data_IF_795505444742
#
_entry.id   IF_795505444742
#
_cell.length_a   1.000
_cell.length_b   1.000
_cell.length_c   1.000
_cell.angle_alpha   90.00
_cell.angle_beta   90.00
_cell.angle_gamma   90.00
#
_symmetry.space_group_name_H-M   'P 1'
#
loop_
_entity.id
_entity.type
_entity.pdbx_description
1 polymer ?
#
# COMPACT_ATOMS: atom_id res chain seq x y z
N UNK A 1 46.35 -12.12 -71.95
CA UNK A 1 46.24 -12.47 -71.11
C UNK A 1 44.75 -11.79 -70.94
N UNK A 2 43.88 -12.60 -69.97
CA UNK A 2 42.45 -12.35 -69.62
C UNK A 2 42.69 -12.22 -68.23
N UNK A 3 42.17 -11.29 -67.68
CA UNK A 3 42.53 -10.83 -66.12
C UNK A 3 40.66 -10.75 -65.58
N UNK A 4 40.21 -11.95 -65.12
CA UNK A 4 39.04 -12.46 -64.41
C UNK A 4 38.93 -11.68 -62.93
N UNK A 5 37.81 -10.40 -63.10
CA UNK A 5 37.15 -9.57 -62.18
C UNK A 5 36.18 -10.78 -61.39
N UNK A 6 36.65 -11.31 -60.35
CA UNK A 6 35.36 -11.72 -59.03
C UNK A 6 34.78 -10.18 -58.78
N UNK A 7 33.40 -10.12 -58.68
CA UNK A 7 32.35 -9.38 -57.75
C UNK A 7 32.25 -10.62 -56.69
N UNK A 8 32.30 -9.67 -55.65
CA UNK A 8 31.84 -10.49 -54.42
C UNK A 8 30.59 -9.41 -53.98
N UNK A 9 29.81 -10.12 -53.88
CA UNK A 9 28.21 -9.72 -53.30
C UNK A 9 27.95 -9.85 -52.23
N UNK A 10 28.07 -9.13 -51.67
CA UNK A 10 27.83 -8.48 -50.03
C UNK A 10 26.17 -9.02 -49.76
N UNK A 11 26.10 -9.75 -49.04
CA UNK A 11 24.40 -9.71 -48.93
C UNK A 11 23.99 -9.06 -47.65
N UNK A 12 23.48 -8.20 -47.51
CA UNK A 12 22.64 -7.38 -46.26
C UNK A 12 21.49 -8.20 -45.86
N UNK A 13 21.89 -8.97 -44.91
CA UNK A 13 20.77 -9.78 -44.01
C UNK A 13 20.26 -8.54 -43.34
N UNK A 14 19.25 -7.81 -43.44
CA UNK A 14 17.79 -6.78 -42.55
C UNK A 14 17.51 -7.83 -41.89
N UNK A 15 17.85 -8.20 -40.14
CA UNK A 15 17.50 -8.86 -39.30
C UNK A 15 15.84 -7.80 -39.05
N UNK A 16 14.38 -8.34 -39.23
CA UNK A 16 13.53 -7.64 -38.45
C UNK A 16 13.59 -8.14 -37.62
N UNK A 17 13.89 -6.91 -36.35
CA UNK A 17 13.72 -6.91 -34.85
C UNK A 17 11.65 -6.85 -34.80
N UNK A 18 11.17 -7.81 -34.45
CA UNK A 18 10.00 -8.09 -33.79
C UNK A 18 9.47 -6.80 -32.84
N UNK A 19 9.06 -5.44 -33.40
CA UNK A 19 9.02 -4.71 -32.36
C UNK A 19 7.34 -4.75 -31.97
N UNK A 20 7.81 -5.85 -30.28
CA UNK A 20 6.19 -6.13 -29.92
C UNK A 20 5.64 -4.60 -29.64
N UNK A 21 4.63 -3.87 -30.38
CA UNK A 21 3.98 -3.08 -29.51
C UNK A 21 3.55 -3.04 -28.55
N UNK A 22 3.34 -2.37 -27.63
CA UNK A 22 3.71 -2.31 -26.39
C UNK A 22 2.15 -2.22 -25.95
N UNK A 23 1.46 -2.64 -25.78
CA UNK A 23 -0.20 -2.24 -25.54
C UNK A 23 -0.52 -1.10 -24.65
N UNK A 24 -1.21 -0.05 -25.20
CA UNK A 24 -1.40 1.01 -24.39
C UNK A 24 -1.73 0.93 -22.71
N UNK A 25 -1.42 1.82 -22.16
CA UNK A 25 -1.89 1.00 -20.84
C UNK A 25 -3.73 1.37 -20.92
N UNK A 26 -4.51 0.54 -20.01
CA UNK A 26 -5.83 0.77 -20.22
C UNK A 26 -6.43 1.24 -18.47
N UNK A 27 -7.13 2.09 -18.52
CA UNK A 27 -7.34 2.39 -17.19
C UNK A 27 -8.70 2.10 -17.17
N UNK A 28 -8.90 1.44 -15.75
CA UNK A 28 -10.01 0.32 -15.30
C UNK A 28 -10.83 1.19 -13.94
N UNK A 29 -11.88 1.06 -13.47
CA UNK A 29 -12.64 1.63 -12.49
C UNK A 29 -13.26 0.41 -11.82
N UNK A 30 -12.55 0.61 -10.32
CA UNK A 30 -13.34 -0.76 -9.58
C UNK A 30 -14.02 0.13 -7.74
N UNK A 31 -15.35 0.03 -8.04
CA UNK A 31 -16.15 0.49 -7.31
C UNK A 31 -16.22 -0.20 -6.15
N UNK A 32 -16.71 -0.22 -4.93
CA UNK A 32 -16.97 -0.93 -3.82
C UNK A 32 -18.51 -1.43 -3.51
N UNK A 33 -18.78 -2.34 -4.05
CA UNK A 33 -20.42 -3.10 -4.22
C UNK A 33 -20.45 -4.41 -3.18
N UNK A 34 -21.14 -4.97 -2.65
CA UNK A 34 -21.57 -6.17 -2.15
C UNK A 34 -20.73 -7.82 -3.23
N UNK A 35 -20.33 -7.39 -4.05
CA UNK A 35 -19.89 -8.34 -5.22
C UNK A 35 -18.38 -7.83 -5.72
N UNK A 36 -18.03 -7.01 -4.96
CA UNK A 36 -16.40 -6.19 -5.24
C UNK A 36 -15.19 -5.79 -4.28
N UNK A 37 -16.11 -6.73 -3.02
CA UNK A 37 -15.63 -6.60 -1.61
C UNK A 37 -14.62 -7.56 -0.96
N UNK A 38 -13.71 -7.57 -0.51
CA UNK A 38 -13.29 -8.84 0.19
C UNK A 38 -13.25 -7.79 1.87
N UNK A 39 -14.12 -8.84 2.69
CA UNK A 39 -15.06 -7.69 4.28
C UNK A 39 -13.85 -8.75 4.89
N UNK A 40 -12.73 -8.00 5.70
CA UNK A 40 -12.19 -8.96 6.83
C UNK A 40 -10.60 -9.78 6.58
N UNK A 41 -10.47 -9.75 5.29
CA UNK A 41 -9.36 -10.99 4.74
C UNK A 41 -8.98 -10.87 4.21
N UNK A 42 -7.62 -11.53 3.42
CA UNK A 42 -7.25 -11.92 2.52
C UNK A 42 -6.76 -13.14 2.15
N UNK A 43 -6.90 -13.58 1.22
CA UNK A 43 -7.55 -15.17 0.77
C UNK A 43 -6.58 -15.63 -0.82
N UNK A 44 -5.10 -16.33 -1.01
CA UNK A 44 -5.25 -16.49 -1.93
C UNK A 44 -6.20 -17.58 -2.74
N UNK A 45 -7.21 -18.24 -2.08
CA UNK A 45 -7.94 -18.94 -3.02
C UNK A 45 -9.33 -18.01 -3.56
N UNK A 46 -9.80 -16.93 -2.79
CA UNK A 46 -10.39 -16.03 -3.44
C UNK A 46 -10.40 -15.40 -4.82
N UNK A 47 -11.78 -15.81 -5.50
CA UNK A 47 -12.17 -15.16 -6.71
C UNK A 47 -11.92 -14.02 -6.99
N UNK A 48 -11.06 -13.30 -8.22
CA UNK A 48 -10.91 -11.96 -8.17
C UNK A 48 -12.37 -11.54 -9.12
N UNK A 49 -12.25 -9.87 -8.82
CA UNK A 49 -13.34 -9.65 -9.51
C UNK A 49 -12.85 -8.77 -10.32
N UNK A 50 -11.37 -8.11 -10.64
CA UNK A 50 -10.89 -7.19 -12.01
C UNK A 50 -9.37 -8.06 -12.08
N UNK A 51 -9.25 -8.17 -13.96
CA UNK A 51 -8.33 -8.74 -14.42
C UNK A 51 -7.64 -7.17 -14.75
N UNK A 52 -6.48 -7.32 -14.61
CA UNK A 52 -5.58 -6.05 -15.68
C UNK A 52 -4.34 -6.19 -15.78
N UNK A 53 -3.48 -5.78 -16.87
CA UNK A 53 -2.51 -6.04 -16.81
C UNK A 53 -1.05 -5.28 -16.50
N UNK A 54 -0.24 -5.80 -16.73
CA UNK A 54 1.26 -5.01 -15.85
C UNK A 54 0.90 -3.35 -16.46
N UNK A 55 1.25 -2.58 -16.08
CA UNK A 55 1.17 -1.53 -16.38
C UNK A 55 -0.01 -0.72 -16.58
N UNK A 56 -1.26 -1.26 -16.27
CA UNK A 56 -2.84 -0.81 -16.23
C UNK A 56 -2.99 0.27 -14.97
N UNK A 57 -4.08 0.84 -15.20
CA UNK A 57 -3.91 2.32 -14.14
C UNK A 57 -4.88 2.02 -13.50
N UNK A 58 -5.70 1.83 -12.49
CA UNK A 58 -7.10 1.53 -11.83
C UNK A 58 -7.33 2.60 -10.64
N UNK A 59 -8.83 2.79 -10.61
CA UNK A 59 -9.16 3.78 -10.01
C UNK A 59 -9.88 2.95 -8.96
N UNK A 60 -9.88 3.27 -7.79
CA UNK A 60 -10.10 2.66 -6.73
C UNK A 60 -11.48 3.33 -5.81
N UNK A 61 -12.56 3.03 -5.84
CA UNK A 61 -13.34 3.46 -4.86
C UNK A 61 -12.98 2.69 -3.16
N UNK A 62 -12.86 3.33 -2.25
CA UNK A 62 -12.73 2.40 -0.57
C UNK A 62 -14.20 3.20 0.07
N UNK A 63 -14.60 2.23 1.27
CA UNK A 63 -15.23 2.60 1.65
C UNK A 63 -14.96 3.08 3.42
N UNK A 64 -15.49 3.75 4.25
CA UNK A 64 -15.12 3.83 5.86
C UNK A 64 -15.33 2.64 6.45
N UNK A 65 -14.29 2.31 6.97
CA UNK A 65 -14.06 1.16 7.60
C UNK A 65 -15.37 1.04 8.83
N UNK A 66 -16.91 1.10 9.00
CA UNK A 66 -17.47 1.44 9.93
C UNK A 66 -18.89 0.66 9.47
N UNK A 67 -19.78 0.47 9.96
CA UNK A 67 -21.25 0.61 9.96
C UNK A 67 -22.33 1.98 10.17
N UNK A 68 -23.33 1.85 9.30
CA UNK A 68 -24.38 2.80 8.96
C UNK A 68 -24.72 2.62 10.48
N UNK A 69 -24.72 2.25 11.09
CA UNK A 69 -25.79 2.28 12.65
C UNK A 69 -24.50 3.20 13.57
N UNK A 70 -23.26 2.91 13.30
CA UNK A 70 -22.34 3.29 14.36
C UNK A 70 -21.98 4.54 14.09
N UNK A 71 -22.08 4.87 12.57
CA UNK A 71 -21.96 6.30 12.12
C UNK A 71 -23.33 7.22 12.22
N UNK A 72 -24.11 6.82 12.62
CA UNK A 72 -25.60 7.77 12.61
C UNK A 72 -25.36 7.79 14.01
N UNK A 73 -25.08 6.57 14.93
CA UNK A 73 -25.25 7.13 16.19
C UNK A 73 -24.24 7.95 17.01
N UNK A 74 -23.23 7.96 16.15
CA UNK A 74 -22.08 8.87 16.19
C UNK A 74 -22.55 10.41 15.62
N UNK A 75 -23.39 10.97 15.41
CA UNK A 75 -23.90 12.27 14.99
C UNK A 75 -24.36 11.96 13.03
N UNK A 76 -23.46 11.27 12.50
CA UNK A 76 -23.75 11.82 10.50
C UNK A 76 -25.07 11.34 10.24
N UNK A 77 -25.49 12.36 9.66
CA UNK A 77 -26.94 12.28 8.95
C UNK A 77 -27.51 11.04 8.01
N UNK A 78 -28.39 10.29 8.36
CA UNK A 78 -28.60 9.09 7.40
C UNK A 78 -28.36 9.08 6.34
N UNK A 79 -28.63 10.22 5.02
CA UNK A 79 -28.28 11.08 4.25
C UNK A 79 -27.06 10.99 3.86
N UNK A 80 -25.80 11.36 5.35
CA UNK A 80 -24.36 11.28 4.33
C UNK A 80 -23.93 9.62 4.36
N UNK A 81 -24.62 8.96 5.24
CA UNK A 81 -23.94 7.61 4.70
C UNK A 81 -24.10 6.84 3.37
N UNK A 82 -23.10 6.30 2.74
CA UNK A 82 -23.26 6.10 1.63
C UNK A 82 -23.74 4.89 1.41
N UNK A 83 -24.33 4.37 0.68
CA UNK A 83 -25.44 3.34 0.01
C UNK A 83 -25.03 2.03 -0.12
N UNK A 84 -23.34 2.57 -0.69
CA UNK A 84 -22.54 1.18 -0.97
C UNK A 84 -22.53 0.84 0.37
N UNK A 85 -22.09 1.49 1.59
CA UNK A 85 -21.62 0.81 2.80
C UNK A 85 -23.12 0.03 3.47
N UNK A 86 -24.43 0.70 3.27
CA UNK A 86 -25.07 -0.03 3.73
C UNK A 86 -25.71 -1.21 2.91
N UNK A 87 -25.70 -1.09 1.43
CA UNK A 87 -25.89 -2.19 0.80
C UNK A 87 -24.72 -3.47 0.91
N UNK A 88 -23.44 -3.09 1.35
CA UNK A 88 -22.42 -4.51 2.15
C UNK A 88 -22.77 -4.37 2.82
N UNK A 89 -22.91 -3.89 4.54
CA UNK A 89 -23.35 -4.04 5.74
C UNK A 89 -24.38 -4.87 5.86
N UNK A 90 -25.31 -5.24 4.78
CA UNK A 90 -26.59 -6.17 4.60
C UNK A 90 -26.55 -7.18 4.09
N UNK A 91 -25.28 -6.61 3.02
CA UNK A 91 -25.68 -8.00 1.88
C UNK A 91 -24.40 -9.10 2.56
N UNK A 92 -23.39 -8.53 2.44
CA UNK A 92 -21.95 -9.36 2.54
C UNK A 92 -22.31 -10.09 4.04
N UNK A 93 -21.91 -11.90 3.47
CA UNK A 93 -22.07 -12.90 4.59
C UNK A 93 -20.76 -13.47 4.94
N UNK A 94 -20.05 -13.31 3.69
CA UNK A 94 -18.62 -13.98 4.19
C UNK A 94 -17.72 -12.97 4.20
N UNK A 95 -17.75 -12.89 5.92
CA UNK A 95 -16.56 -12.04 6.10
C UNK A 95 -15.65 -13.27 7.10
N UNK A 96 -13.98 -12.58 6.53
CA UNK A 96 -12.80 -13.01 7.51
C UNK A 96 -12.95 -11.97 8.97
N UNK A 97 -11.87 -12.64 9.49
CA UNK A 97 -11.77 -12.45 11.29
C UNK A 97 -11.34 -10.56 11.51
N UNK A 98 -10.95 -10.03 10.38
CA UNK A 98 -10.60 -8.97 10.53
C UNK A 98 -12.00 -7.42 10.18
N UNK A 99 -11.54 -6.23 10.39
CA UNK A 99 -12.41 -5.09 9.91
C UNK A 99 -12.77 -4.37 9.03
N UNK A 100 -11.63 -4.29 8.15
CA UNK A 100 -11.62 -3.31 7.00
C UNK A 100 -12.56 -4.26 5.69
N UNK A 101 -13.07 -3.15 5.09
CA UNK A 101 -14.06 -3.19 3.66
C UNK A 101 -13.07 -2.94 2.61
N UNK A 102 -12.34 -4.15 2.04
CA UNK A 102 -10.98 -4.22 0.89
C UNK A 102 -11.81 -4.50 -0.57
N UNK A 103 -11.66 -3.15 -1.30
CA UNK A 103 -11.98 -3.21 -2.70
C UNK A 103 -11.23 -4.09 -3.93
N UNK A 104 -11.50 -5.71 -4.12
CA UNK A 104 -11.09 -6.29 -4.44
C UNK A 104 -11.17 -7.77 -4.56
N UNK A 105 -11.00 -8.66 -4.98
CA UNK A 105 -9.52 -8.95 -5.13
C UNK A 105 -9.32 -8.20 -6.72
N UNK A 106 -8.52 -7.74 -6.98
CA UNK A 106 -7.59 -7.74 -8.21
C UNK A 106 -6.46 -8.68 -8.55
N UNK A 107 -6.58 -9.00 -9.71
CA UNK A 107 -5.80 -10.23 -10.57
C UNK A 107 -5.01 -9.47 -11.60
N UNK A 108 -3.42 -9.35 -10.92
CA UNK A 108 -2.71 -8.74 -12.45
C UNK A 108 -1.89 -9.67 -13.14
N UNK A 109 -2.45 -9.73 -14.35
CA UNK A 109 -2.17 -10.53 -15.58
C UNK A 109 -0.69 -10.76 -15.24
N UNK A 110 0.44 -12.17 -15.37
CA UNK A 110 1.55 -12.09 -15.46
C UNK A 110 2.42 -12.21 -14.10
N UNK A 111 1.78 -11.98 -13.16
CA UNK A 111 2.07 -11.71 -12.07
C UNK A 111 2.26 -13.33 -11.07
N UNK A 112 3.24 -13.37 -10.44
CA UNK A 112 3.77 -14.87 -10.27
C UNK A 112 4.83 -14.94 -8.58
N UNK A 113 4.48 -15.72 -7.88
CA UNK A 113 4.82 -15.84 -6.59
C UNK A 113 6.77 -15.29 -7.10
N UNK A 114 7.19 -14.61 -6.29
CA UNK A 114 8.60 -14.32 -6.59
C UNK A 114 8.80 -12.91 -6.82
N UNK A 115 7.60 -12.61 -8.13
CA UNK A 115 7.72 -11.06 -8.38
C UNK A 115 7.18 -10.33 -7.27
N UNK A 116 7.37 -8.69 -7.87
CA UNK A 116 7.14 -7.71 -7.00
C UNK A 116 5.97 -6.77 -8.16
N UNK A 117 5.13 -6.64 -7.22
CA UNK A 117 4.13 -5.42 -7.59
C UNK A 117 4.73 -4.13 -7.09
N UNK A 118 5.00 -3.33 -8.12
CA UNK A 118 5.01 -1.88 -8.00
C UNK A 118 3.61 -1.17 -7.83
N UNK A 119 3.25 -0.49 -7.19
CA UNK A 119 2.24 -0.01 -6.81
C UNK A 119 2.31 1.91 -7.04
N UNK A 120 2.20 2.70 -7.87
CA UNK A 120 2.45 4.11 -8.38
C UNK A 120 1.27 4.68 -7.38
N UNK A 121 1.25 5.47 -6.53
CA UNK A 121 -0.16 6.45 -5.94
C UNK A 121 0.01 7.60 -6.35
N UNK A 122 -0.90 7.46 -7.69
CA UNK A 122 -0.97 8.55 -8.34
C UNK A 122 -1.91 9.63 -8.07
N UNK A 123 -3.10 9.70 -7.35
CA UNK A 123 -3.66 10.53 -6.58
C UNK A 123 -4.87 9.86 -5.98
N UNK A 124 -5.07 10.49 -4.93
CA UNK A 124 -5.82 10.50 -3.18
C UNK A 124 -6.88 11.56 -3.16
N UNK A 125 -8.16 11.57 -3.72
CA UNK A 125 -9.30 12.49 -3.10
C UNK A 125 -10.32 11.64 -2.13
N UNK A 126 -10.42 12.39 -1.49
CA UNK A 126 -12.03 12.38 -0.34
C UNK A 126 -12.94 11.95 -0.91
N UNK A 127 -13.90 11.30 -0.48
CA UNK A 127 -15.28 10.25 -1.28
C UNK A 127 -16.20 11.17 -0.26
N UNK A 128 -16.12 11.15 0.62
CA UNK A 128 -16.80 11.61 1.96
C UNK A 128 -16.24 12.89 2.61
N UNK A 129 -17.49 13.96 3.37
CA UNK A 129 -16.78 15.43 3.96
C UNK A 129 -16.62 14.95 5.45
N UNK A 130 -16.59 13.85 5.72
CA UNK A 130 -16.03 13.52 7.27
C UNK A 130 -15.33 12.36 7.43
N UNK A 131 -14.92 12.49 8.31
CA UNK A 131 -13.92 11.47 9.45
C UNK A 131 -14.27 11.22 10.79
N UNK A 132 -14.21 9.68 10.74
CA UNK A 132 -14.09 9.45 12.01
C UNK A 132 -13.17 8.88 13.34
N UNK A 133 -12.56 9.67 14.47
CA UNK A 133 -11.80 8.39 15.10
C UNK A 133 -12.62 8.01 16.06
N UNK A 134 -11.83 6.93 16.49
CA UNK A 134 -12.83 5.83 17.88
C UNK A 134 -11.75 5.45 18.53
N UNK A 135 -11.97 5.43 20.25
CA UNK A 135 -11.47 3.49 20.63
C UNK A 135 -12.54 3.37 21.15
N UNK A 136 -12.22 1.60 21.76
CA UNK A 136 -13.06 1.28 22.23
C UNK A 136 -12.32 0.19 23.74
N UNK A 137 -13.04 -0.37 24.52
CA UNK A 137 -12.61 -1.05 25.38
C UNK A 137 -11.52 -2.27 24.81
N UNK A 138 -10.58 -1.88 25.97
CA UNK A 138 -9.52 -3.50 25.63
C UNK A 138 -8.97 -3.02 23.95
N UNK A 139 -9.22 -2.20 23.47
CA UNK A 139 -8.55 -1.80 22.01
C UNK A 139 -7.61 -0.39 22.46
N UNK A 140 -6.69 0.06 21.19
CA UNK A 140 -5.79 0.95 21.55
C UNK A 140 -4.74 0.79 22.23
N UNK A 141 -3.52 1.38 22.32
CA UNK A 141 -2.45 1.47 22.96
C UNK A 141 -2.35 1.23 24.62
N UNK A 142 -3.27 2.01 25.09
CA UNK A 142 -3.44 2.48 26.37
C UNK A 142 -5.16 1.79 27.13
N UNK A 143 -5.24 0.39 26.99
CA UNK A 143 -6.71 0.39 27.25
C UNK A 143 -6.76 0.31 28.49
N UNK A 144 -5.77 0.37 29.53
CA UNK A 144 -6.17 -0.22 30.77
C UNK A 144 -6.49 1.78 31.48
N UNK A 145 -5.90 3.24 30.55
CA UNK A 145 -6.79 4.21 30.77
C UNK A 145 -7.85 4.83 30.12
N UNK A 146 -8.31 4.14 29.05
CA UNK A 146 -9.42 3.98 28.20
C UNK A 146 -10.06 3.21 28.66
N UNK A 147 -10.75 2.84 29.57
CA UNK A 147 -11.63 1.14 29.92
C UNK A 147 -13.10 2.06 29.08
N UNK A 148 -13.57 2.80 28.48
CA UNK A 148 -14.44 2.81 27.67
C UNK A 148 -14.29 3.18 26.03
N UNK A 149 -15.74 2.81 25.42
CA UNK A 149 -15.74 3.24 23.99
C UNK A 149 -16.08 5.06 23.71
N UNK A 150 -15.40 5.19 22.56
CA UNK A 150 -15.99 7.11 22.12
C UNK A 150 -15.45 6.38 21.10
N UNK A 151 -17.02 7.12 20.11
CA UNK A 151 -16.10 7.69 18.26
C UNK A 151 -16.86 9.49 18.17
N UNK A 152 -16.06 9.84 17.74
CA UNK A 152 -15.84 11.45 16.75
C UNK A 152 -15.91 11.73 15.77
N UNK A 153 -16.54 12.50 15.68
CA UNK A 153 -17.40 12.37 14.19
C UNK A 153 -16.34 13.86 13.89
N UNK A 154 -15.67 13.63 12.88
CA UNK A 154 -14.55 15.03 12.18
C UNK A 154 -14.72 15.33 10.57
N UNK A 155 -15.68 16.99 10.96
CA UNK A 155 -15.50 17.36 9.51
C UNK A 155 -14.63 17.53 8.54
N UNK A 156 -14.47 17.21 7.39
CA UNK A 156 -13.46 17.21 6.57
C UNK A 156 -13.00 18.61 5.75
N UNK A 157 -12.57 19.74 5.33
CA UNK A 157 -12.37 20.69 4.64
C UNK A 157 -12.02 20.39 3.15
N UNK A 158 -12.04 19.84 2.43
CA UNK A 158 -11.55 19.45 0.90
C UNK A 158 -10.47 20.70 0.49
N UNK A 159 -11.41 22.11 0.51
CA UNK A 159 -10.45 23.22 0.05
C UNK A 159 -9.85 23.56 0.55
N UNK A 160 -9.43 23.96 2.38
CA UNK A 160 -8.33 24.19 3.14
C UNK A 160 -7.95 22.67 3.38
N UNK A 161 -7.79 21.87 2.78
CA UNK A 161 -7.32 20.53 3.36
C UNK A 161 -6.72 20.53 4.86
N UNK A 162 -8.12 20.28 5.62
CA UNK A 162 -7.75 20.48 6.89
C UNK A 162 -9.13 19.38 7.58
N UNK A 163 -8.92 18.75 8.56
CA UNK A 163 -10.15 17.90 9.17
C UNK A 163 -9.89 18.84 10.79
N UNK A 164 -11.58 19.59 11.20
CA UNK A 164 -11.69 20.29 12.25
C UNK A 164 -11.78 19.09 13.18
N UNK A 165 -11.22 19.41 13.97
CA UNK A 165 -10.66 18.49 15.47
C UNK A 165 -11.62 18.70 16.40
N UNK A 166 -11.08 20.00 16.99
CA UNK A 166 -11.51 21.19 17.92
C UNK A 166 -11.71 22.12 17.81
N UNK A 167 -12.66 23.18 18.74
CA UNK A 167 -12.08 24.52 18.43
C UNK A 167 -10.93 24.85 18.33
N UNK A 168 -10.51 25.38 17.15
CA UNK A 168 -8.78 26.07 17.02
C UNK A 168 -7.35 25.21 17.15
N UNK A 169 -8.60 23.51 16.56
CA UNK A 169 -7.61 22.82 16.30
C UNK A 169 -7.97 22.33 14.92
N UNK A 170 -7.28 22.66 13.78
CA UNK A 170 -6.97 22.00 12.53
C UNK A 170 -6.31 21.02 12.20
N UNK A 171 -6.76 19.76 11.77
CA UNK A 171 -5.56 18.71 11.08
C UNK A 171 -5.20 19.03 10.09
N UNK A 172 -3.62 19.29 9.66
CA UNK A 172 -3.75 18.99 7.92
C UNK A 172 -3.96 18.06 7.60
N UNK A 173 -4.29 17.55 5.59
CA UNK A 173 -5.08 16.50 5.60
C UNK A 173 -3.83 16.13 4.78
N UNK A 174 -3.42 14.52 5.00
CA UNK A 174 -2.42 13.82 4.59
C UNK A 174 -3.04 12.31 4.20
N UNK A 175 -3.74 12.34 2.79
CA UNK A 175 -4.77 11.29 2.56
C UNK A 175 -3.49 9.83 2.29
N UNK A 176 -3.97 8.99 2.72
CA UNK A 176 -3.44 7.43 1.91
C UNK A 176 -4.37 6.12 2.16
N UNK A 177 -4.34 4.87 2.11
CA UNK A 177 -4.37 4.23 2.48
C UNK A 177 -4.08 3.39 3.42
N UNK A 178 -5.03 2.72 4.58
CA UNK A 178 -4.42 1.99 5.46
C UNK A 178 -3.86 0.77 5.01
N UNK A 179 -4.45 0.42 4.11
CA UNK A 179 -4.44 -1.38 3.64
C UNK A 179 -4.60 -1.23 1.92
N UNK A 180 -3.58 -1.53 1.57
CA UNK A 180 -3.00 -1.81 0.44
C UNK A 180 -2.56 -3.38 0.34
N UNK A 181 -2.97 -4.45 -0.06
CA UNK A 181 -2.31 -5.90 0.30
C UNK A 181 -2.59 -6.77 -0.75
N UNK A 182 -1.88 -7.88 -0.71
CA UNK A 182 -1.90 -8.93 -2.21
C UNK A 182 -2.34 -10.31 -1.03
N UNK A 183 -2.81 -10.76 -1.41
CA UNK A 183 -2.79 -12.73 -1.13
C UNK A 183 -1.57 -13.03 -0.77
N UNK A 184 -1.56 -13.61 0.81
CA UNK A 184 -0.87 -14.18 1.57
C UNK A 184 -0.23 -15.50 0.22
N UNK A 185 0.85 -16.27 0.85
CA UNK A 185 1.00 -17.40 0.64
C UNK A 185 -0.05 -18.53 0.92
N UNK A 186 -0.55 -19.83 -0.34
CA UNK A 186 -1.60 -20.00 -0.14
C UNK A 186 -1.67 -20.94 1.19
N UNK A 187 -0.53 -21.19 1.60
CA UNK A 187 -0.56 -22.29 2.79
C UNK A 187 -0.78 -21.64 4.34
N UNK A 188 -0.98 -20.31 4.27
CA UNK A 188 -1.88 -19.64 5.12
C UNK A 188 -3.11 -19.33 5.34
N UNK A 189 -3.77 -20.12 4.18
CA UNK A 189 -5.02 -19.51 4.07
C UNK A 189 -5.72 -18.30 4.16
N UNK A 190 -6.63 -18.06 4.58
CA UNK A 190 -7.74 -16.70 4.83
C UNK A 190 -7.05 -16.22 5.86
N UNK A 191 -6.43 -15.23 6.01
CA UNK A 191 -5.96 -14.12 7.09
C UNK A 191 -7.14 -12.92 7.32
N UNK A 192 -6.34 -12.73 8.29
CA UNK A 192 -7.07 -10.99 8.86
C UNK A 192 -6.44 -9.92 8.22
N UNK A 193 -7.24 -9.20 7.82
CA UNK A 193 -7.39 -7.67 7.44
C UNK A 193 -6.51 -6.95 8.34
N UNK A 194 -6.61 -7.40 9.69
CA UNK A 194 -5.71 -6.50 10.39
C UNK A 194 -4.77 -5.97 10.54
N UNK A 195 -4.12 -7.45 11.04
CA UNK A 195 -2.24 -7.68 11.40
C UNK A 195 -1.33 -6.97 9.63
N UNK A 196 -1.00 -6.28 9.59
CA UNK A 196 0.54 -6.03 8.37
C UNK A 196 0.98 -7.29 8.42
N UNK A 197 2.14 -7.82 7.46
CA UNK A 197 2.80 -8.83 7.04
C UNK A 197 3.51 -8.47 5.94
N UNK A 198 4.85 -9.53 5.47
CA UNK A 198 4.81 -9.56 4.57
C UNK A 198 4.33 -9.38 2.88
N UNK A 199 2.82 -9.51 3.17
CA UNK A 199 1.91 -9.44 2.14
C UNK A 199 1.62 -8.02 1.86
N UNK A 200 1.83 -6.86 2.94
CA UNK A 200 1.50 -5.30 3.24
C UNK A 200 0.20 -5.62 3.46
N UNK A 201 -0.41 -5.33 3.26
CA UNK A 201 -2.35 -5.52 3.99
C UNK A 201 -2.39 -4.14 4.73
N UNK A 202 -2.41 -3.90 5.91
CA UNK A 202 -3.33 -2.84 6.92
C UNK A 202 -1.82 -2.58 7.16
N UNK A 203 -0.80 -1.79 6.48
CA UNK A 203 0.76 -1.00 6.88
C UNK A 203 0.41 -0.06 7.27
N UNK A 204 -1.32 1.08 7.64
CA UNK A 204 -0.86 1.98 8.68
C UNK A 204 0.78 3.58 8.22
N UNK A 205 0.66 3.19 7.31
CA UNK A 205 2.07 3.71 6.74
C UNK A 205 1.53 5.23 6.17
N UNK A 206 1.74 6.34 6.80
CA UNK A 206 1.37 7.68 6.44
C UNK A 206 1.75 8.37 5.31
N UNK A 207 3.39 7.82 5.10
CA UNK A 207 4.15 8.34 4.56
C UNK A 207 3.93 8.10 3.24
N UNK A 208 2.87 6.86 2.33
CA UNK A 208 2.25 6.43 1.70
C UNK A 208 1.27 6.99 0.67
N UNK A 209 1.52 8.57 0.29
CA UNK A 209 0.33 9.15 -0.03
C UNK A 209 0.55 9.58 -1.96
N UNK A 210 -0.54 10.25 -2.61
CA UNK A 210 0.01 10.61 -3.56
C UNK A 210 1.09 11.14 -3.78
N UNK A 211 1.86 10.39 -5.18
CA UNK A 211 3.45 10.89 -5.67
C UNK A 211 4.29 9.67 -5.27
N UNK A 212 3.52 8.73 -4.67
CA UNK A 212 4.72 7.98 -4.09
C UNK A 212 4.21 6.57 -4.57
N UNK A 213 5.29 5.44 -4.32
CA UNK A 213 5.50 4.07 -4.41
C UNK A 213 5.40 2.81 -3.02
N UNK A 214 4.72 2.21 -3.70
CA UNK A 214 4.76 1.07 -2.92
C UNK A 214 5.30 -0.15 -3.67
N UNK A 215 6.17 -1.03 -2.99
CA UNK A 215 6.33 -2.20 -3.97
C UNK A 215 6.50 -3.31 -2.86
N UNK A 216 5.90 -4.65 -3.62
CA UNK A 216 4.89 -5.84 -2.56
C UNK A 216 5.62 -6.54 -2.71
N UNK A 217 6.03 -7.40 -1.94
CA UNK A 217 6.23 -9.22 -3.13
C UNK A 217 4.83 -9.75 -2.99
N UNK A 218 4.96 -11.01 -4.21
CA UNK A 218 4.24 -11.01 -4.93
C UNK A 218 4.30 -12.90 -4.56
N UNK A 219 3.21 -13.84 -3.47
CA UNK A 219 3.28 -14.53 -3.24
C UNK A 219 1.84 -15.67 -3.55
N UNK A 220 1.24 -15.10 -4.96
CA UNK A 220 0.30 -16.02 -5.10
C UNK A 220 0.36 -15.54 -6.60
N UNK A 221 -0.09 -16.40 -7.74
CA UNK A 221 -0.68 -16.10 -9.19
C UNK A 221 -1.19 -15.10 -9.16
N UNK A 222 -1.27 -13.93 -10.04
CA UNK A 222 -1.93 -12.52 -10.12
C UNK A 222 -2.19 -11.79 -9.07
N UNK A 223 -1.36 -12.15 -8.05
CA UNK A 223 -1.28 -11.32 -6.77
C UNK A 223 -2.27 -11.13 -5.85
N UNK A 224 -3.35 -11.01 -6.64
CA UNK A 224 -4.94 -10.72 -5.85
C UNK A 224 -4.61 -9.28 -4.98
N UNK A 225 -4.67 -8.26 -5.86
CA UNK A 225 -4.60 -6.81 -4.95
C UNK A 225 -5.80 -6.65 -4.37
N UNK A 226 -6.11 -5.97 -3.08
CA UNK A 226 -7.02 -5.60 -2.36
C UNK A 226 -6.41 -4.38 -1.85
N UNK A 227 -7.58 -2.62 -1.78
CA UNK A 227 -6.81 -1.87 -1.14
C UNK A 227 -8.36 -1.29 -0.26
N UNK A 228 -8.41 -0.80 0.85
CA UNK A 228 -9.50 -0.27 1.80
C UNK A 228 -8.54 0.60 2.69
N UNK A 229 -9.42 0.36 3.60
CA UNK A 229 -9.35 1.76 5.22
C UNK A 229 -8.33 2.59 4.53
N UNK A 230 -9.73 3.65 4.27
CA UNK A 230 -9.13 5.14 3.81
C UNK A 230 -8.92 5.90 4.91
N UNK A 231 -7.72 6.66 5.13
CA UNK A 231 -7.72 7.64 6.22
C UNK A 231 -6.63 8.94 5.33
N UNK A 232 -8.36 9.88 6.11
CA UNK A 232 -7.41 11.41 5.47
C UNK A 232 -6.79 12.08 6.21
N UNK A 233 -5.69 11.39 7.03
CA UNK A 233 -4.38 11.57 8.15
C UNK A 233 -4.45 10.63 9.27
N UNK A 234 -3.25 10.51 9.50
CA UNK A 234 -2.77 10.09 10.92
C UNK A 234 -1.39 10.28 11.36
N UNK A 235 -1.16 10.15 12.61
CA UNK A 235 -0.07 10.45 13.80
C UNK A 235 0.73 9.40 13.72
N UNK A 236 2.30 8.86 13.47
CA UNK A 236 2.83 8.00 13.45
C UNK A 236 2.58 7.03 15.11
N UNK A 237 2.41 5.52 14.83
CA UNK A 237 1.91 4.61 15.83
C UNK A 237 0.03 4.51 16.06
N UNK A 238 -0.85 5.23 15.72
CA UNK A 238 -1.92 5.33 15.19
C UNK A 238 -2.80 4.49 16.65
N UNK A 239 -1.86 5.48 17.53
CA UNK A 239 -1.89 5.40 19.27
C UNK A 239 -3.44 4.21 19.74
N UNK A 240 -4.56 5.38 18.94
CA UNK A 240 -5.78 4.53 19.41
C UNK A 240 -6.54 3.63 18.95
N UNK A 241 -6.04 2.73 17.86
CA UNK A 241 -6.99 2.05 16.93
C UNK A 241 -7.26 2.70 15.65
N UNK A 242 -7.44 3.63 15.68
CA UNK A 242 -8.12 4.71 14.68
C UNK A 242 -6.69 5.27 14.36
N UNK A 243 -7.41 5.56 12.94
CA UNK A 243 -6.43 7.49 12.51
C UNK A 243 -8.03 8.43 11.91
N UNK A 244 -8.00 9.24 10.88
CA UNK A 244 -9.21 10.24 10.36
C UNK A 244 -9.75 9.01 9.06
N UNK A 245 -10.50 7.95 9.93
CA UNK A 245 -10.90 7.04 8.95
C UNK A 245 -11.95 7.88 8.03
N UNK A 246 -11.98 7.81 7.08
CA UNK A 246 -12.69 8.12 6.02
C UNK A 246 -12.71 7.27 4.38
N UNK A 247 -13.83 7.61 3.38
CA UNK A 247 -13.95 6.88 2.18
C UNK A 247 -12.93 7.57 1.40
N UNK A 248 -12.31 6.97 0.33
CA UNK A 248 -11.48 7.81 -0.06
C UNK A 248 -11.30 6.63 -1.96
N UNK A 249 -10.92 7.48 -3.17
CA UNK A 249 -11.00 7.22 -4.25
C UNK A 249 -9.01 7.32 -5.03
N UNK A 250 -8.45 6.67 -4.72
CA UNK A 250 -7.32 6.59 -4.92
C UNK A 250 -7.41 6.26 -6.45
N UNK A 251 -6.16 6.60 -7.40
CA UNK A 251 -5.72 6.43 -8.93
C UNK A 251 -4.37 5.57 -8.78
N UNK A 252 -4.28 4.43 -9.27
CA UNK A 252 -2.65 3.72 -9.32
C UNK A 252 -2.30 3.45 -10.32
N UNK A 253 -1.20 3.38 -10.70
CA UNK A 253 -0.51 2.44 -11.91
C UNK A 253 0.09 1.09 -11.33
N UNK A 254 -0.22 0.17 -12.02
CA UNK A 254 0.35 -1.02 -11.19
C UNK A 254 1.46 -1.84 -12.49
N UNK A 255 2.10 -2.38 -11.57
CA UNK A 255 2.97 -2.93 -12.36
C UNK A 255 3.68 -4.07 -12.40
N UNK A 256 3.74 -5.61 -12.62
CA UNK A 256 4.70 -6.36 -12.39
C UNK A 256 6.26 -6.31 -12.92
N UNK A 257 7.07 -6.15 -11.78
CA UNK A 257 8.37 -5.95 -11.74
C UNK A 257 8.88 -7.70 -11.34
N UNK A 258 9.86 -8.15 -12.44
CA UNK A 258 10.26 -9.68 -12.55
C UNK A 258 11.85 -9.35 -12.09
N UNK A 259 12.61 -7.97 -12.46
CA UNK A 259 13.44 -8.01 -11.72
C UNK A 259 14.39 -7.05 -10.55
N UNK A 260 13.05 -7.21 -9.63
CA UNK A 260 13.28 -6.78 -8.38
C UNK A 260 13.25 -8.37 -7.26
N UNK A 261 13.61 -8.64 -6.25
CA UNK A 261 13.15 -9.37 -5.56
C UNK A 261 13.51 -8.91 -4.17
N UNK A 262 12.34 -9.22 -3.35
CA UNK A 262 12.09 -8.78 -1.63
C UNK A 262 11.81 -9.48 -1.13
N UNK A 263 11.40 -9.62 0.39
CA UNK A 263 11.05 -10.59 1.56
C UNK A 263 9.80 -9.57 2.06
N UNK A 264 9.90 -8.49 2.13
CA UNK A 264 9.42 -7.64 3.22
C UNK A 264 9.02 -6.08 1.81
N UNK A 265 8.04 -5.78 2.24
CA UNK A 265 7.43 -4.30 1.03
C UNK A 265 8.26 -3.53 1.52
N UNK A 266 8.60 -2.48 0.28
CA UNK A 266 9.33 -1.15 0.55
C UNK A 266 8.37 -0.63 -0.10
N UNK A 267 8.20 1.30 0.85
CA UNK A 267 8.04 2.36 -0.37
C UNK A 267 9.18 3.41 -0.40
N UNK A 268 8.37 4.43 -1.38
CA UNK A 268 9.39 5.32 -2.28
C UNK A 268 8.58 6.62 -2.30
N UNK A 269 8.89 7.31 -2.03
CA UNK A 269 8.70 8.73 -1.67
C UNK A 269 9.77 9.89 -2.42
N UNK A 270 9.29 11.05 -3.17
CA UNK A 270 10.26 11.83 -3.49
C UNK A 270 11.26 12.16 -3.28
N UNK A 271 11.52 12.17 -1.78
CA UNK A 271 12.97 11.97 -0.86
C UNK A 271 13.54 10.98 -0.54
N UNK A 272 12.74 10.20 -0.09
CA UNK A 272 12.91 9.10 0.81
C UNK A 272 12.92 7.48 0.20
N UNK A 273 13.88 6.62 0.44
CA UNK A 273 12.80 4.97 0.78
C UNK A 273 12.95 4.52 1.88
N UNK A 274 11.54 4.00 2.00
CA UNK A 274 10.92 3.28 2.84
C UNK A 274 11.23 1.77 3.13
N UNK A 275 12.70 1.35 4.35
CA UNK A 275 12.32 -0.30 4.50
C UNK A 275 11.25 -0.47 5.66
N UNK A 276 10.72 -1.29 5.41
CA UNK A 276 9.57 -1.71 6.46
C UNK A 276 9.87 -3.54 7.28
N UNK A 277 9.17 -3.29 8.57
CA UNK A 277 9.39 -4.34 9.24
C UNK A 277 8.18 -4.64 10.14
N UNK A 278 7.71 -5.85 10.21
CA UNK A 278 6.34 -5.86 11.13
C UNK A 278 6.34 -6.85 12.13
N UNK A 279 5.56 -6.88 13.26
CA UNK A 279 6.12 -8.40 14.12
C UNK A 279 5.05 -8.04 15.05
N UNK A 280 5.04 -9.11 15.92
CA UNK A 280 3.88 -8.61 17.18
C UNK A 280 4.90 -7.88 18.43
N UNK A 281 5.71 -8.23 18.42
CA UNK A 281 6.98 -7.34 19.29
C UNK A 281 7.72 -6.11 18.64
N UNK A 282 7.77 -5.37 19.03
CA UNK A 282 8.45 -3.91 18.63
C UNK A 282 9.44 -4.21 18.48
N UNK A 283 10.27 -4.41 19.39
CA UNK A 283 11.84 -4.74 19.30
C UNK A 283 12.29 -5.74 17.93
N UNK A 284 11.20 -6.85 17.22
CA UNK A 284 11.43 -7.72 16.60
C UNK A 284 10.82 -6.71 15.04
N UNK A 285 10.00 -6.32 15.66
CA UNK A 285 9.33 -5.57 14.26
C UNK A 285 10.56 -4.17 13.82
N UNK A 286 11.23 -3.72 14.74
CA UNK A 286 12.25 -2.94 14.57
C UNK A 286 13.53 -3.23 13.69
N UNK A 287 13.96 -4.64 14.35
CA UNK A 287 15.05 -5.48 14.08
C UNK A 287 14.52 -5.98 12.72
N UNK A 288 13.62 -6.63 12.31
CA UNK A 288 13.27 -6.45 10.66
C UNK A 288 13.46 -5.47 9.64
N UNK A 289 12.62 -3.80 10.46
CA UNK A 289 12.51 -2.69 9.67
C UNK A 289 14.13 -2.38 9.50
N UNK A 290 15.01 -2.55 10.47
CA UNK A 290 16.77 -1.89 10.28
C UNK A 290 17.67 -2.90 9.22
N UNK A 291 16.97 -4.09 9.28
CA UNK A 291 18.12 -5.21 8.55
C UNK A 291 17.14 -5.16 7.07
N UNK A 292 15.76 -4.73 6.83
CA UNK A 292 15.77 -4.68 5.62
C UNK A 292 15.86 -3.12 4.70
N UNK A 293 16.65 -2.15 5.45
CA UNK A 293 17.64 -0.98 5.33
C UNK A 293 18.54 -1.26 4.81
N UNK A 294 19.23 -1.73 5.68
CA UNK A 294 20.77 -2.43 5.31
C UNK A 294 20.50 -3.45 4.11
N UNK A 295 19.92 -4.35 3.47
CA UNK A 295 19.79 -4.96 2.60
C UNK A 295 19.48 -4.06 1.53
N UNK A 296 18.54 -2.70 1.54
CA UNK A 296 18.63 -2.29 0.68
C UNK A 296 19.76 -1.67 0.25
N UNK A 297 20.37 -0.93 1.70
CA UNK A 297 22.00 -0.04 1.15
C UNK A 297 22.55 -0.67 0.46
N UNK A 298 22.88 -2.13 0.85
CA UNK A 298 23.77 -3.42 0.50
C UNK A 298 23.96 -3.60 -1.31
N UNK A 299 22.36 -3.87 -1.44
CA UNK A 299 21.51 -4.32 -2.98
C UNK A 299 21.64 -3.31 -3.81
N UNK A 300 21.18 -2.48 -3.40
CA UNK A 300 20.79 -1.17 -3.71
C UNK A 300 22.10 -0.14 -4.92
N UNK A 301 22.69 0.12 -3.35
CA UNK A 301 23.54 1.62 -3.50
C UNK A 301 24.93 0.72 -3.27
N UNK A 302 25.13 -0.38 -3.08
CA UNK A 302 26.71 -0.89 -3.20
C UNK A 302 27.34 -1.06 -1.75
N UNK A 303 26.83 -0.87 -1.07
CA UNK A 303 27.44 -0.98 0.18
C UNK A 303 28.46 -2.08 0.93
N UNK A 304 29.17 -2.15 1.47
CA UNK A 304 29.26 -3.18 2.59
C UNK A 304 28.69 -3.27 3.63
N UNK A 305 28.03 -4.22 4.49
CA UNK A 305 27.54 -4.79 5.43
C UNK A 305 27.86 -3.39 6.78
N UNK A 306 28.97 -2.99 7.24
CA UNK A 306 29.06 -2.53 7.48
C UNK A 306 29.00 -1.11 7.67
N UNK A 307 29.42 -0.60 6.22
CA UNK A 307 28.78 0.70 5.91
C UNK A 307 27.52 0.78 6.04
N UNK A 308 26.85 -0.01 5.41
CA UNK A 308 25.20 -0.22 5.27
C UNK A 308 24.61 0.34 7.16
N UNK A 309 25.20 -0.18 8.16
CA UNK A 309 24.58 -0.36 9.12
C UNK A 309 25.02 0.83 9.63
N UNK A 310 26.31 1.50 9.63
CA UNK A 310 26.77 2.48 9.68
C UNK A 310 25.95 3.54 9.50
N UNK A 311 25.91 3.44 8.27
CA UNK A 311 24.85 5.07 7.54
C UNK A 311 23.36 4.75 8.11
N UNK A 312 22.63 3.71 8.08
CA UNK A 312 21.76 3.05 8.73
C UNK A 312 21.44 4.10 10.01
N UNK A 313 22.70 3.65 11.02
CA UNK A 313 22.44 4.52 12.11
C UNK A 313 22.45 6.44 11.62
N UNK A 314 23.12 7.33 11.23
CA UNK A 314 23.70 8.41 11.68
C UNK A 314 22.89 9.50 10.56
N UNK A 315 22.24 8.56 9.52
CA UNK A 315 21.54 9.68 8.38
C UNK A 315 19.84 8.30 8.80
N UNK A 316 19.56 7.35 9.13
CA UNK A 316 18.23 7.25 8.61
C UNK A 316 17.12 7.14 9.91
N UNK A 317 15.91 7.84 9.56
CA UNK A 317 14.58 8.02 11.00
C UNK A 317 14.22 6.44 10.75
N UNK A 318 14.33 6.09 12.34
CA UNK A 318 13.25 4.48 12.47
C UNK A 318 12.20 5.13 13.16
N UNK A 319 11.03 4.95 12.48
CA UNK A 319 9.88 5.32 12.89
C UNK A 319 8.45 4.20 13.09
N UNK A 320 8.09 4.01 14.43
CA UNK A 320 6.81 3.48 14.53
C UNK A 320 5.60 3.52 13.99
N UNK A 321 5.28 3.13 12.95
CA UNK A 321 4.55 2.70 12.21
C UNK A 321 2.96 2.75 12.43
N UNK A 322 2.72 1.85 13.26
CA UNK A 322 1.46 1.61 14.14
C UNK A 322 1.97 0.66 15.51
N UNK A 323 1.13 0.52 16.52
CA UNK A 323 1.22 -0.33 17.67
C UNK A 323 0.02 -1.08 17.71
N UNK A 324 -1.13 -1.49 17.20
CA UNK A 324 -2.70 -1.60 17.34
C UNK A 324 -2.91 -2.91 16.64
N UNK A 325 -2.44 -3.28 15.42
CA UNK A 325 -3.54 -4.38 14.85
C UNK A 325 -2.84 -5.72 15.22
N UNK A 326 -2.02 -5.76 16.19
CA UNK A 326 -1.80 -7.34 16.18
C UNK A 326 -0.21 -7.74 16.02
N UNK A 327 0.08 -7.42 14.69
CA UNK A 327 1.28 -6.99 14.51
C UNK A 327 1.42 -5.54 14.62
N UNK A 328 2.54 -4.92 15.17
CA UNK A 328 2.86 -4.05 14.76
C UNK A 328 3.89 -3.49 13.75
N UNK A 329 4.17 -2.15 13.56
CA UNK A 329 4.62 -1.89 12.52
C UNK A 329 5.90 -0.74 12.68
N UNK A 330 7.55 -1.12 11.71
CA UNK A 330 7.88 0.19 11.67
C UNK A 330 8.76 0.15 10.83
N UNK A 331 8.86 1.69 9.94
CA UNK A 331 9.36 2.01 9.07
C UNK A 331 10.36 2.55 9.49
N UNK A 332 11.58 2.58 8.18
CA UNK A 332 13.39 2.86 8.36
C UNK A 332 13.12 4.32 6.95
N UNK A 333 12.99 5.80 7.28
CA UNK A 333 13.08 6.26 6.29
C UNK A 333 14.40 6.69 5.80
N UNK A 334 14.96 6.70 4.50
CA UNK A 334 16.44 6.48 3.59
C UNK A 334 16.54 7.78 2.65
N UNK A 335 16.99 8.79 3.63
CA UNK A 335 16.65 9.96 2.80
C UNK A 335 17.79 9.72 1.48
N UNK A 336 16.93 10.06 0.28
CA UNK A 336 17.80 10.36 -1.25
C UNK A 336 18.56 10.61 -1.08
N UNK A 337 18.26 12.50 -0.51
CA UNK A 337 19.46 13.54 -0.80
C UNK A 337 20.92 13.24 0.04
N UNK A 338 21.28 12.24 0.57
CA UNK A 338 22.53 11.90 0.77
C UNK A 338 23.35 11.25 -0.17
N UNK A 339 22.84 10.60 -1.18
CA UNK A 339 23.05 10.08 -2.39
C UNK A 339 23.69 10.80 -3.57
N UNK A 340 24.87 11.12 -4.10
CA UNK A 340 25.20 11.57 -5.66
C UNK A 340 23.65 11.88 -5.95
N UNK A 341 23.40 13.26 -7.46
CA UNK A 341 22.44 12.84 -8.01
C UNK A 341 22.27 11.63 -9.18
N UNK A 342 21.70 10.41 -9.31
CA UNK A 342 21.61 9.86 -10.44
C UNK A 342 21.45 8.41 -9.65
N UNK A 343 22.26 8.26 -8.42
CA UNK A 343 22.49 7.56 -7.88
C UNK A 343 21.31 6.66 -6.85
N UNK A 344 20.70 8.35 -6.46
CA UNK A 344 19.25 7.90 -5.75
C UNK A 344 18.19 7.67 -6.44
N UNK A 345 18.09 7.39 -7.96
CA UNK A 345 16.27 7.16 -8.33
C UNK A 345 16.71 5.56 -8.67
N UNK A 346 17.07 4.82 -8.35
CA UNK A 346 17.51 3.18 -8.73
C UNK A 346 16.71 2.45 -7.64
N UNK A 347 15.99 1.53 -7.21
CA UNK A 347 14.93 0.62 -6.61
C UNK A 347 15.55 -0.85 -7.08
N UNK A 348 16.45 -0.76 -8.51
CA UNK A 348 16.88 -1.50 -8.85
C UNK A 348 18.82 -1.97 -8.74
N UNK A 349 19.08 -2.98 -8.16
CA UNK A 349 20.66 -3.21 -7.68
C UNK A 349 21.31 -3.17 -9.26
N UNK A 350 22.26 -2.25 -9.18
CA UNK A 350 23.60 -2.30 -9.67
C UNK A 350 23.90 -3.42 -10.35
N UNK A 351 23.51 -3.65 -11.24
CA UNK A 351 24.31 -5.32 -11.86
C UNK A 351 25.79 -4.94 -12.09
N UNK A 352 26.67 -5.75 -11.25
CA UNK A 352 27.77 -5.19 -11.52
C UNK A 352 28.53 -6.61 -12.77
#
# INVERSE_FOLDING_TARGET
>A
MLTSRVAIALGLVVGAENIVAQAQPTTHVLMPTPTTVAWGYYDAAAPPVLHIRSGDVIVVGTLITSTPERLEAAGVAPAQVEQSLRAITTTVTNKGPGGHILTGPIYVDGADSGDVLEIQIQKIDLAIPYAYNAFGVNRGFLPEDFPYSKTRIIPLDSNRLVAHFAPGIDIPLHPFFGSIGVAPPAARGRVSSAPPDIHAGNLDNKELVAGTTLYIPVHTPGALLEIGDGHAGQGNGEVDITALETSLRGTFKVTVRKDIHMAWPRGETPTHWIAMGMDKDLVQATKIAVRQAIDFLMTVQGLSHDDAYQLTSVACDVDITELVDGNVGVHVMIPKSIFPRGAGDRMIPVRR
#
